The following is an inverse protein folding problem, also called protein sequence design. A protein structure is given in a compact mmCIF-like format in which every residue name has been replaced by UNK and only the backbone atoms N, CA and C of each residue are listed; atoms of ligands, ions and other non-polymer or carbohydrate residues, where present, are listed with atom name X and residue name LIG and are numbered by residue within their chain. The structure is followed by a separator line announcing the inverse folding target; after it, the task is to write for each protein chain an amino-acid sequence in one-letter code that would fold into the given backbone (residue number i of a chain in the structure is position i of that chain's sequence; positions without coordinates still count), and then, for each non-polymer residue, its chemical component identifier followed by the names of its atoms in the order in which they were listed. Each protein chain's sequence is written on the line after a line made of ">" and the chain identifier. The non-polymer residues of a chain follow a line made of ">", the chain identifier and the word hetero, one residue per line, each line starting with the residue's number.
data_IF_177177512969
#
_entry.id   IF_177177512969
#
_cell.length_a   1.000
_cell.length_b   1.000
_cell.length_c   1.000
_cell.angle_alpha   90.00
_cell.angle_beta   90.00
_cell.angle_gamma   90.00
#
_symmetry.space_group_name_H-M   'P 1'
#
loop_
_entity.id
_entity.type
_entity.pdbx_description
1 polymer ?
#
# COMPACT_ATOMS: atom_id res chain seq x y z
N UNK A 1 -11.52 0.56 -12.39
CA UNK A 1 -10.43 0.73 -12.20
C UNK A 1 -9.90 0.24 -13.55
N UNK A 2 -8.61 0.70 -13.78
CA UNK A 2 -7.85 0.06 -15.00
C UNK A 2 -6.92 -0.54 -14.18
N UNK A 3 -6.63 -2.32 -14.68
CA UNK A 3 -5.62 -3.38 -13.99
C UNK A 3 -4.40 -3.01 -14.46
N UNK A 4 -3.53 -2.98 -13.77
CA UNK A 4 -1.71 -2.71 -14.25
C UNK A 4 -1.63 -4.30 -14.02
N UNK A 5 -2.38 -5.34 -13.85
CA UNK A 5 -1.83 -6.40 -14.11
C UNK A 5 -1.01 -6.81 -15.26
N UNK A 6 -0.11 -6.47 -15.64
CA UNK A 6 1.04 -7.12 -16.12
C UNK A 6 1.68 -8.38 -15.60
N UNK A 7 1.23 -9.77 -15.64
CA UNK A 7 1.93 -10.75 -15.56
C UNK A 7 1.02 -12.08 -15.71
N UNK A 8 0.25 -12.69 -16.51
CA UNK A 8 -0.42 -13.30 -17.16
C UNK A 8 1.10 -14.86 -16.84
N UNK A 9 1.06 -15.75 -15.93
CA UNK A 9 1.32 -16.63 -15.68
C UNK A 9 0.96 -17.47 -13.91
N UNK A 10 0.03 -18.65 -14.33
CA UNK A 10 0.67 -19.63 -12.97
C UNK A 10 1.21 -20.33 -12.01
N UNK A 11 1.53 -19.02 -11.27
CA UNK A 11 2.74 -19.32 -10.48
C UNK A 11 1.66 -19.91 -9.10
N UNK A 12 2.39 -20.64 -8.44
CA UNK A 12 1.93 -21.08 -7.04
C UNK A 12 2.04 -19.09 -6.28
N UNK A 13 1.06 -18.64 -6.12
CA UNK A 13 0.83 -17.29 -5.59
C UNK A 13 0.55 -17.50 -4.26
N UNK A 14 1.09 -17.47 -3.55
CA UNK A 14 1.15 -17.54 -1.95
C UNK A 14 0.05 -16.54 -1.35
N UNK A 15 -0.99 -17.07 -0.81
CA UNK A 15 -1.84 -15.95 -0.08
C UNK A 15 -1.26 -15.06 0.68
N UNK A 16 -1.50 -13.77 0.58
CA UNK A 16 -0.66 -12.83 1.69
C UNK A 16 -1.71 -12.13 2.63
N UNK A 17 -1.67 -11.46 3.48
CA UNK A 17 -2.64 -11.09 4.74
C UNK A 17 -2.85 -9.62 3.64
N UNK A 18 -1.69 -9.34 2.88
CA UNK A 18 -2.57 -8.11 2.09
C UNK A 18 -3.42 -8.38 0.63
N UNK A 19 -3.55 -9.52 0.44
CA UNK A 19 -4.95 -9.90 -0.78
C UNK A 19 -6.52 -9.86 -0.02
N UNK A 20 -6.99 -8.69 -0.79
CA UNK A 20 -8.41 -8.78 -0.97
C UNK A 20 -9.22 -9.94 -2.00
N UNK A 21 -10.28 -10.16 -1.30
CA UNK A 21 -11.22 -10.76 -1.70
C UNK A 21 -11.71 -10.28 -3.32
N UNK A 22 -11.60 -8.82 -3.33
CA UNK A 22 -11.61 -8.04 -4.56
C UNK A 22 -10.90 -6.68 -4.87
N UNK A 23 -11.13 -6.55 -5.61
CA UNK A 23 -10.17 -5.28 -6.18
C UNK A 23 -11.10 -4.07 -5.64
N UNK A 24 -10.86 -2.87 -4.37
CA UNK A 24 -11.45 -1.56 -4.57
C UNK A 24 -12.15 -0.88 -5.85
N UNK A 25 -13.14 -0.41 -5.73
CA UNK A 25 -13.42 0.34 -7.04
C UNK A 25 -12.66 1.70 -6.91
N UNK A 26 -12.43 2.03 -5.93
CA UNK A 26 -11.51 3.66 -5.81
C UNK A 26 -9.73 3.21 -6.79
N UNK A 27 -9.86 4.20 -7.60
CA UNK A 27 -8.29 4.43 -8.18
C UNK A 27 -7.40 4.07 -7.18
N UNK A 28 -5.71 3.48 -7.58
CA UNK A 28 -4.92 3.84 -6.72
C UNK A 28 -4.29 5.22 -6.61
N UNK A 29 -4.14 5.73 -7.66
CA UNK A 29 -4.11 7.61 -7.05
C UNK A 29 -4.91 8.02 -6.75
N UNK A 30 -6.21 8.10 -6.62
CA UNK A 30 -7.99 8.55 -5.91
C UNK A 30 -7.33 8.24 -4.48
N UNK A 31 -7.17 6.89 -4.30
CA UNK A 31 -6.31 6.42 -3.24
C UNK A 31 -5.28 6.92 -2.28
N UNK A 32 -4.59 7.07 -2.85
CA UNK A 32 -2.93 7.89 -2.71
C UNK A 32 -3.68 9.38 -2.30
N UNK A 33 -4.45 10.31 -3.25
CA UNK A 33 -4.82 11.32 -2.38
C UNK A 33 -5.88 11.46 -1.64
N UNK A 34 -6.23 9.95 -1.42
CA UNK A 34 -6.95 10.67 -0.18
C UNK A 34 -6.29 9.95 1.23
N UNK A 35 -5.12 9.48 0.75
CA UNK A 35 -4.60 8.72 2.12
C UNK A 35 -3.67 10.32 2.17
N UNK A 36 -2.98 10.93 1.42
CA UNK A 36 -2.73 12.08 1.42
C UNK A 36 -3.18 12.88 2.01
N UNK A 37 -4.75 14.14 1.82
CA UNK A 37 -5.39 14.55 2.66
C UNK A 37 -5.95 14.22 3.88
N UNK A 38 -5.29 12.91 4.03
CA UNK A 38 -6.24 12.48 5.67
C UNK A 38 -4.75 12.42 6.56
N UNK A 39 -3.85 11.72 6.41
CA UNK A 39 -2.60 10.81 6.90
C UNK A 39 -2.12 12.20 7.70
N UNK A 40 -2.17 13.46 7.36
CA UNK A 40 -1.45 14.18 8.30
C UNK A 40 -0.25 14.05 8.53
N UNK A 41 0.92 13.51 7.35
CA UNK A 41 2.60 12.89 7.70
C UNK A 41 3.11 13.48 6.50
N UNK A 42 4.34 14.06 6.98
CA UNK A 42 5.50 14.41 6.56
C UNK A 42 5.16 13.89 4.91
N UNK A 43 5.67 14.99 3.96
CA UNK A 43 5.97 14.66 2.35
C UNK A 43 7.19 13.55 2.21
N UNK A 44 8.54 13.48 3.02
CA UNK A 44 8.91 12.27 2.82
C UNK A 44 8.14 11.18 3.65
N UNK A 45 7.47 10.64 4.11
CA UNK A 45 6.87 9.96 4.65
C UNK A 45 6.50 8.73 3.06
N UNK A 46 5.76 9.63 1.99
CA UNK A 46 5.42 8.96 0.54
C UNK A 46 6.85 8.51 0.04
N UNK A 47 7.10 9.08 -0.21
CA UNK A 47 8.99 8.70 -0.27
C UNK A 47 9.55 7.49 0.13
N UNK A 48 9.67 7.60 1.02
CA UNK A 48 9.63 6.09 2.07
C UNK A 48 8.62 5.07 2.01
N UNK A 49 7.65 5.29 2.25
CA UNK A 49 6.35 4.33 1.73
C UNK A 49 6.93 3.41 -0.10
N UNK A 50 7.18 4.51 -0.82
CA UNK A 50 7.62 3.86 -2.17
C UNK A 50 8.79 2.93 -2.10
N UNK A 51 10.00 3.93 -1.18
CA UNK A 51 11.21 2.26 -1.24
C UNK A 51 10.94 1.43 -0.70
N UNK A 52 9.98 1.23 0.59
CA UNK A 52 9.41 0.15 1.01
C UNK A 52 8.74 -0.82 0.30
N UNK A 53 7.77 -0.45 -0.62
CA UNK A 53 7.28 -1.28 -1.78
C UNK A 53 8.30 -1.67 -2.91
N UNK A 54 8.80 -1.11 -3.85
CA UNK A 54 9.94 -1.70 -3.92
C UNK A 54 11.01 -2.38 -3.77
N UNK A 55 11.61 -2.40 -1.89
CA UNK A 55 12.24 -3.32 -1.32
C UNK A 55 11.32 -4.55 -1.22
N UNK A 56 10.23 -4.59 -0.78
CA UNK A 56 9.09 -5.71 -0.93
C UNK A 56 8.64 -6.54 -2.27
N UNK A 57 9.09 -5.52 -3.21
CA UNK A 57 8.86 -6.16 -4.73
C UNK A 57 10.06 -7.64 -4.68
N UNK A 58 11.18 -6.81 -4.38
CA UNK A 58 12.41 -7.59 -4.96
C UNK A 58 13.01 -8.87 -3.55
N UNK A 59 11.92 -8.37 -2.37
CA UNK A 59 12.60 -9.45 -1.06
C UNK A 59 11.51 -10.66 -1.20
N UNK A 60 10.29 -10.22 -1.96
CA UNK A 60 8.96 -11.30 -2.01
C UNK A 60 8.40 -11.69 -3.59
N UNK A 61 9.64 -12.04 -4.35
CA UNK A 61 8.99 -12.43 -5.49
C UNK A 61 7.90 -13.46 -5.92
N UNK A 62 7.60 -13.86 -4.72
CA UNK A 62 6.64 -14.40 -4.91
C UNK A 62 5.29 -14.51 -4.78
N UNK A 63 5.40 -12.57 -4.08
CA UNK A 63 3.59 -11.91 -3.76
C UNK A 63 3.98 -10.53 -4.96
N UNK A 64 3.56 -10.66 -5.88
CA UNK A 64 3.85 -9.89 -6.90
C UNK A 64 2.57 -8.49 -6.42
N UNK A 65 3.06 -7.17 -6.59
CA UNK A 65 1.85 -6.45 -6.49
C UNK A 65 1.17 -6.30 -7.35
N UNK A 66 -0.12 -6.45 -7.47
CA UNK A 66 -0.94 -6.18 -8.13
C UNK A 66 -2.51 -5.53 -7.64
N UNK A 67 -3.63 -5.21 -8.62
CA UNK A 67 -4.78 -4.58 -8.11
C UNK A 67 -5.57 -4.95 -6.86
N UNK A 68 -5.09 -6.11 -6.33
CA UNK A 68 -6.36 -6.70 -5.13
C UNK A 68 -5.17 -6.96 -3.38
N UNK A 69 -3.90 -6.20 -3.85
CA UNK A 69 -2.94 -6.41 -2.72
C UNK A 69 -2.53 -4.45 -3.06
N UNK A 70 -2.41 -4.10 -3.97
CA UNK A 70 -1.94 -2.48 -3.74
C UNK A 70 -2.48 -1.76 -2.66
N UNK A 71 -3.45 -0.65 -2.49
CA UNK A 71 -4.22 -1.09 -1.41
C UNK A 71 -3.96 -0.78 0.17
N UNK A 72 -4.17 -2.59 -0.02
CA UNK A 72 -3.41 -2.66 1.47
C UNK A 72 -2.19 -2.44 1.83
N UNK A 73 -1.54 -2.60 0.54
CA UNK A 73 0.40 -2.26 0.68
C UNK A 73 0.53 -0.69 0.76
N UNK A 74 -0.34 0.09 0.53
CA UNK A 74 0.16 1.29 0.07
C UNK A 74 -0.01 1.97 1.67
N UNK A 75 -1.43 2.03 2.08
CA UNK A 75 -1.65 2.61 3.45
C UNK A 75 -0.92 1.70 4.26
N UNK A 76 -0.17 0.43 4.43
CA UNK A 76 0.48 -0.26 5.40
C UNK A 76 2.05 0.65 5.82
N UNK A 77 2.75 0.73 4.12
CA UNK A 77 3.99 1.61 3.97
C UNK A 77 3.97 2.80 4.05
N UNK A 78 2.84 3.64 4.22
CA UNK A 78 2.18 4.89 4.65
C UNK A 78 2.40 5.12 6.28
N UNK A 79 1.60 4.06 6.77
CA UNK A 79 1.69 4.10 8.09
C UNK A 79 2.66 3.86 8.61
N UNK A 80 3.76 2.82 8.21
CA UNK A 80 4.98 2.62 8.96
C UNK A 80 5.79 3.87 8.87
N UNK A 81 6.28 4.29 7.28
CA UNK A 81 6.48 5.42 6.94
C UNK A 81 6.83 6.45 8.04
N UNK A 82 4.98 6.66 8.04
CA UNK A 82 5.03 7.91 9.36
C UNK A 82 5.33 7.82 10.97
N UNK A 83 5.15 6.65 11.26
CA UNK A 83 5.46 6.31 12.85
C UNK A 83 7.36 6.06 12.69
N UNK A 84 7.79 5.60 11.29
CA UNK A 84 9.19 5.52 11.73
C UNK A 84 9.92 7.11 11.43
N UNK A 85 9.31 8.02 10.63
CA UNK A 85 9.76 9.31 10.56
C UNK A 85 9.53 10.35 11.06
N UNK A 86 8.24 10.64 11.13
CA UNK A 86 7.36 11.50 12.16
C UNK A 86 7.50 11.45 13.66
N UNK A 87 7.97 12.43 14.17
CA UNK A 87 7.77 12.72 15.73
C UNK A 87 6.20 12.39 16.26
N UNK A 88 5.12 12.93 15.84
CA UNK A 88 3.85 12.78 15.48
C UNK A 88 3.32 12.08 14.56
N UNK A 89 2.25 10.61 15.31
CA UNK A 89 1.77 10.25 14.08
C UNK A 89 0.39 9.61 14.87
N UNK A 90 -0.37 9.39 13.91
CA UNK A 90 -1.86 9.13 14.30
C UNK A 90 -1.67 7.33 14.86
N UNK A 91 -2.78 7.49 15.56
CA UNK A 91 -2.70 5.61 15.83
C UNK A 91 -3.04 4.57 14.71
N UNK A 92 -3.23 3.16 14.92
CA UNK A 92 -3.10 2.20 13.91
C UNK A 92 -5.10 2.19 13.31
N UNK A 93 -5.96 2.85 14.45
CA UNK A 93 -7.42 3.04 14.28
C UNK A 93 -7.36 3.88 13.43
N UNK A 94 -6.70 5.01 13.42
CA UNK A 94 -6.92 6.49 12.88
C UNK A 94 -6.56 5.78 11.34
N UNK A 95 -5.64 5.21 11.12
CA UNK A 95 -5.22 4.69 9.40
C UNK A 95 -6.35 3.62 9.12
N UNK A 96 -6.75 3.08 9.90
CA UNK A 96 -8.01 1.80 9.82
C UNK A 96 -8.87 2.87 8.57
N UNK A 97 -9.47 3.83 9.60
CA UNK A 97 -10.58 4.77 9.07
C UNK A 97 -10.21 5.36 7.91
N UNK A 98 -9.19 5.70 7.41
CA UNK A 98 -8.82 6.35 6.14
C UNK A 98 -8.75 5.13 4.90
N UNK A 99 -8.17 3.86 5.35
CA UNK A 99 -8.05 2.73 4.43
C UNK A 99 -8.86 2.25 3.90
#
# INVERSE_FOLDING_TARGET
>A
AESNDLYGGSRHQKVSVFHGLTPPAISIQCYLERIFKYANCSPSCFVVAYVYLDRFSQRQPLLPINSYNVHRLLITSVMVAAKFMDDLYYNNAYYAKIG
#
